data_IF_856991793978
#
_entry.id   IF_856991793978
#
_cell.length_a   1.000
_cell.length_b   1.000
_cell.length_c   1.000
_cell.angle_alpha   90.00
_cell.angle_beta   90.00
_cell.angle_gamma   90.00
#
_symmetry.space_group_name_H-M   'P 1'
#
loop_
_entity.id
_entity.type
_entity.pdbx_description
1 polymer ?
#
# COMPACT_ATOMS: atom_id res chain seq x y z
N UNK A 1 -1.41 -3.42 -2.10
CA UNK A 1 -1.38 -4.02 -3.28
C UNK A 1 -0.23 -2.74 -4.11
N UNK A 2 0.10 -3.29 -5.34
CA UNK A 2 1.41 -2.70 -5.82
C UNK A 2 2.07 -1.80 -6.39
N UNK A 3 2.54 -0.94 -5.41
CA UNK A 3 3.28 0.32 -6.56
C UNK A 3 4.56 -0.08 -7.03
N UNK A 4 4.50 -1.16 -7.53
CA UNK A 4 5.41 -1.71 -8.86
C UNK A 4 5.55 -0.87 -10.17
N UNK A 5 4.79 -0.12 -10.00
CA UNK A 5 5.03 1.20 -11.29
C UNK A 5 5.08 2.35 -10.49
N UNK A 6 6.10 2.73 -10.20
CA UNK A 6 6.58 4.06 -9.49
C UNK A 6 6.61 5.00 -10.91
N UNK A 7 5.58 5.41 -11.74
CA UNK A 7 5.54 6.08 -12.94
C UNK A 7 6.21 5.24 -13.80
N UNK A 8 5.52 5.26 -14.98
CA UNK A 8 6.49 4.39 -16.46
C UNK A 8 7.90 5.16 -16.76
N UNK A 9 8.14 6.28 -15.81
CA UNK A 9 9.21 7.32 -16.34
C UNK A 9 9.81 7.99 -15.13
N UNK A 10 9.39 8.16 -13.88
CA UNK A 10 9.87 8.70 -12.81
C UNK A 10 11.10 7.18 -11.92
N UNK A 11 10.82 6.23 -12.04
CA UNK A 11 11.51 5.44 -11.17
C UNK A 11 10.80 5.33 -9.81
N UNK A 12 11.95 4.70 -8.75
CA UNK A 12 11.20 4.65 -7.63
C UNK A 12 11.72 5.95 -6.11
N UNK A 13 11.04 6.06 -5.44
CA UNK A 13 10.92 7.48 -4.69
C UNK A 13 12.07 7.93 -4.61
N UNK A 14 12.76 9.24 -4.70
CA UNK A 14 14.05 9.83 -4.57
C UNK A 14 15.66 8.57 -4.94
N UNK A 15 14.93 7.93 -6.28
CA UNK A 15 15.97 7.03 -6.72
C UNK A 15 16.36 5.58 -6.06
N UNK A 16 15.70 6.06 -5.30
CA UNK A 16 15.86 4.31 -3.75
C UNK A 16 14.53 3.45 -3.61
N UNK A 17 14.91 2.24 -4.23
CA UNK A 17 13.97 1.06 -4.24
C UNK A 17 13.55 0.85 -2.78
N UNK A 18 14.09 0.83 -1.70
CA UNK A 18 14.30 0.43 -0.35
C UNK A 18 13.06 1.33 -0.17
N UNK A 19 12.59 2.47 -0.55
CA UNK A 19 11.90 3.60 -0.16
C UNK A 19 10.43 3.39 -1.00
N UNK A 20 10.41 2.11 -2.17
CA UNK A 20 9.51 1.95 -2.79
C UNK A 20 8.00 1.09 -2.29
N UNK A 21 7.01 1.44 -1.98
CA UNK A 21 5.92 0.41 -1.27
C UNK A 21 5.09 -0.05 -2.38
N UNK A 22 5.09 -1.52 -2.56
CA UNK A 22 4.71 -2.49 -3.47
C UNK A 22 3.35 -2.73 -3.12
N UNK A 23 3.12 -3.49 -2.18
CA UNK A 23 1.40 -3.83 -1.72
C UNK A 23 1.10 -3.37 -0.46
N UNK A 24 -0.39 -3.58 -0.20
CA UNK A 24 -1.07 -3.33 1.23
C UNK A 24 -1.95 -4.66 1.04
N UNK A 25 -1.98 -5.40 2.23
CA UNK A 25 -2.54 -6.31 2.26
C UNK A 25 -3.23 -6.45 3.64
N UNK A 26 -5.24 -6.79 3.86
CA UNK A 26 -5.63 -6.84 5.24
C UNK A 26 -6.55 -8.24 5.31
N UNK A 27 -6.56 -8.94 6.44
CA UNK A 27 -7.32 -10.03 5.90
C UNK A 27 -7.37 -10.72 7.80
N UNK A 28 -8.22 -11.61 7.46
CA UNK A 28 -8.37 -12.46 8.60
C UNK A 28 -7.81 -12.91 8.71
N UNK A 29 -7.10 -13.76 9.68
CA UNK A 29 -5.92 -14.82 10.02
C UNK A 29 -6.04 -15.99 9.60
N UNK A 30 -6.44 -17.09 8.89
CA UNK A 30 -6.37 -17.99 8.30
C UNK A 30 -6.38 -19.22 9.02
N UNK A 31 -5.66 -18.75 10.41
CA UNK A 31 -5.64 -19.35 11.78
C UNK A 31 -5.98 -19.27 12.35
N UNK A 32 -6.52 -17.98 13.18
CA UNK A 32 -7.49 -17.71 13.87
C UNK A 32 -8.65 -16.53 13.41
N UNK A 33 -9.72 -16.43 13.47
CA UNK A 33 -10.82 -15.84 13.12
C UNK A 33 -11.04 -14.72 13.85
N UNK A 34 -10.25 -14.57 15.45
CA UNK A 34 -10.49 -13.69 15.78
C UNK A 34 -9.11 -12.64 15.65
N UNK A 35 -8.36 -12.67 15.18
CA UNK A 35 -7.45 -12.07 14.90
C UNK A 35 -6.91 -11.47 13.11
N UNK A 36 -6.22 -10.82 13.10
CA UNK A 36 -6.57 -9.87 11.63
C UNK A 36 -4.45 -9.72 11.08
N UNK A 37 -4.32 -9.75 10.05
CA UNK A 37 -2.95 -9.60 9.63
C UNK A 37 -3.14 -8.56 8.67
N UNK A 38 -2.26 -8.08 8.85
CA UNK A 38 -1.85 -6.46 8.32
C UNK A 38 -0.26 -6.61 7.41
N UNK A 39 -0.43 -6.74 6.13
CA UNK A 39 1.18 -6.67 5.18
C UNK A 39 1.30 -5.61 4.78
N UNK A 40 2.55 -4.85 4.88
CA UNK A 40 3.14 -4.02 4.08
C UNK A 40 4.02 -4.34 3.33
N UNK A 41 4.40 -4.71 2.28
CA UNK A 41 5.75 -4.65 1.34
C UNK A 41 6.02 -3.50 0.67
N UNK A 42 7.37 -3.56 0.99
CA UNK A 42 8.37 -2.13 0.29
C UNK A 42 9.79 -2.92 -0.60
N UNK A 43 10.34 -2.20 -1.06
CA UNK A 43 11.82 -2.68 -2.06
C UNK A 43 11.69 -4.10 -2.85
N UNK A 44 11.46 -4.05 -4.29
CA UNK A 44 11.01 -4.74 -4.95
C UNK A 44 12.49 -5.77 -5.23
N UNK A 45 13.76 -5.19 -4.63
CA UNK A 45 14.51 -6.05 -4.96
C UNK A 45 15.20 -7.08 -3.80
N UNK A 46 13.98 -6.57 -2.61
CA UNK A 46 14.37 -7.60 -1.43
C UNK A 46 15.51 -7.69 -0.59
N UNK A 47 16.37 -6.78 -0.67
CA UNK A 47 17.69 -6.50 0.09
C UNK A 47 18.24 -6.04 0.98
N UNK A 48 17.38 -5.06 1.43
CA UNK A 48 17.53 -4.65 2.49
C UNK A 48 16.46 -3.42 2.83
N UNK A 49 15.51 -2.90 3.73
CA UNK A 49 15.17 -1.57 3.76
C UNK A 49 15.84 -0.36 4.11
N UNK A 50 15.10 0.68 4.08
CA UNK A 50 16.05 1.87 3.99
C UNK A 50 16.08 2.17 5.47
N UNK A 51 17.24 2.32 6.53
CA UNK A 51 17.53 2.66 8.08
C UNK A 51 17.05 3.88 8.68
N UNK A 52 16.85 5.20 7.57
CA UNK A 52 16.53 6.23 8.21
C UNK A 52 15.12 6.50 7.61
N UNK A 53 13.93 5.02 6.96
CA UNK A 53 12.83 5.34 6.54
C UNK A 53 11.97 5.17 7.48
N UNK A 54 10.57 5.49 8.10
CA UNK A 54 9.63 5.20 8.77
C UNK A 54 8.87 4.48 7.65
N UNK A 55 8.33 3.33 7.85
CA UNK A 55 7.13 2.31 6.96
C UNK A 55 5.85 2.46 8.25
N UNK A 56 5.32 3.05 7.67
CA UNK A 56 3.78 3.24 7.97
C UNK A 56 2.55 2.59 7.94
N UNK A 57 1.69 1.23 8.33
CA UNK A 57 0.60 1.42 8.32
C UNK A 57 -0.19 2.19 9.46
N UNK A 58 -1.04 2.55 8.98
CA UNK A 58 -2.44 3.74 9.11
C UNK A 58 -3.93 3.53 9.03
N UNK A 59 -4.27 3.54 10.06
CA UNK A 59 -5.56 3.04 10.18
C UNK A 59 -6.96 4.15 10.58
N UNK A 60 -8.00 4.25 10.01
CA UNK A 60 -8.72 5.17 10.13
C UNK A 60 -9.71 3.87 10.51
N UNK A 61 -10.20 4.10 11.84
CA UNK A 61 -11.49 3.39 12.85
C UNK A 61 -12.78 3.87 12.63
N UNK A 62 -12.62 5.20 12.87
CA UNK A 62 -14.03 6.01 13.11
C UNK A 62 -14.74 6.94 12.27
N UNK A 63 -14.02 6.73 10.41
CA UNK A 63 -14.36 7.52 9.41
C UNK A 63 -14.12 8.79 8.78
N UNK A 64 -13.12 9.11 10.21
CA UNK A 64 -13.27 10.56 10.20
C UNK A 64 -11.98 11.08 9.10
N UNK A 65 -11.16 9.81 8.15
CA UNK A 65 -9.91 9.91 7.36
C UNK A 65 -9.22 10.34 7.66
N UNK A 66 -9.14 10.44 9.41
CA UNK A 66 -7.49 10.59 9.97
C UNK A 66 -7.03 9.47 10.50
N UNK A 67 -5.89 9.28 11.11
CA UNK A 67 -4.89 8.17 11.81
C UNK A 67 -5.55 7.80 12.86
N UNK A 68 -6.29 6.83 13.27
CA UNK A 68 -7.16 6.37 15.10
C UNK A 68 -5.80 5.43 15.53
N UNK A 69 -5.22 4.79 14.61
CA UNK A 69 -4.18 3.76 14.86
C UNK A 69 -3.31 3.78 14.08
N UNK A 70 -1.69 3.89 14.66
CA UNK A 70 -0.73 3.25 13.19
C UNK A 70 0.53 2.39 13.74
N UNK A 71 1.11 2.04 12.95
CA UNK A 71 1.90 0.76 13.38
C UNK A 71 3.10 1.45 12.37
N UNK A 72 4.29 1.67 13.11
CA UNK A 72 5.82 2.19 12.24
C UNK A 72 6.48 0.92 12.51
N UNK A 73 7.22 0.83 11.49
CA UNK A 73 8.88 -0.02 11.39
C UNK A 73 9.76 0.53 11.29
N UNK A 74 10.91 0.69 11.66
CA UNK A 74 11.95 1.42 12.14
C UNK A 74 13.09 0.50 11.45
N UNK A 75 13.76 0.48 10.81
CA UNK A 75 14.73 -0.66 10.63
C UNK A 75 16.38 -0.10 10.77
N UNK A 76 17.54 -0.76 11.14
CA UNK A 76 18.92 -0.66 11.42
C UNK A 76 19.34 -0.41 10.11
N UNK A 77 20.58 -0.21 10.41
CA UNK A 77 21.28 -0.38 9.18
C UNK A 77 21.88 -1.68 8.84
N UNK A 78 22.18 -1.72 7.49
CA UNK A 78 22.61 -3.32 7.15
C UNK A 78 23.84 -3.52 7.71
N UNK A 79 23.58 -4.98 8.51
CA UNK A 79 25.53 -5.12 8.34
C UNK A 79 25.28 -6.53 7.76
N UNK A 80 26.49 -6.73 7.26
CA UNK A 80 26.91 -8.04 6.86
C UNK A 80 25.55 -8.43 6.36
N UNK A 81 24.53 -8.27 5.18
CA UNK A 81 23.43 -8.76 5.34
C UNK A 81 22.31 -9.11 6.04
N UNK A 82 22.40 -8.71 7.26
CA UNK A 82 21.88 -8.23 8.78
C UNK A 82 20.91 -7.41 9.07
N UNK A 83 20.00 -7.50 8.97
CA UNK A 83 19.35 -6.15 9.85
C UNK A 83 18.00 -6.35 10.68
N UNK A 84 17.70 -5.73 11.49
CA UNK A 84 16.65 -5.97 12.30
C UNK A 84 15.96 -4.48 12.43
N UNK A 85 14.91 -4.74 13.05
CA UNK A 85 13.35 -3.78 12.94
C UNK A 85 13.18 -3.74 14.27
N UNK A 86 12.78 -2.38 15.49
CA UNK A 86 11.66 -2.11 15.51
C UNK A 86 10.40 -1.81 15.64
N UNK A 87 9.46 -2.26 16.11
CA UNK A 87 7.74 -1.97 15.72
C UNK A 87 7.26 -0.81 16.87
N UNK A 88 6.72 0.08 16.33
CA UNK A 88 5.78 0.72 17.07
C UNK A 88 4.35 0.73 17.05
N UNK A 89 3.76 0.99 18.56
CA UNK A 89 2.05 1.46 18.05
C UNK A 89 2.21 2.45 18.74
N UNK A 90 1.25 3.76 17.55
CA UNK A 90 0.34 5.01 17.95
C UNK A 90 -0.80 4.68 17.92
N UNK A 91 -1.67 5.24 18.92
CA UNK A 91 -2.97 6.02 19.02
C UNK A 91 -3.91 6.94 19.44
N UNK A 92 -4.58 7.43 18.41
CA UNK A 92 -5.49 8.82 19.04
C UNK A 92 -4.70 9.85 17.82
N UNK A 93 -4.18 11.28 18.75
CA UNK A 93 -3.42 11.83 18.01
C UNK A 93 -1.80 11.89 17.94
N UNK A 94 -1.24 11.25 18.52
CA UNK A 94 0.30 10.35 18.10
C UNK A 94 -0.20 9.85 17.05
N UNK A 95 -0.81 9.10 16.61
CA UNK A 95 -1.32 8.13 15.38
C UNK A 95 -1.36 9.39 14.34
N UNK A 96 -1.78 10.55 14.65
CA UNK A 96 -2.27 11.73 13.43
C UNK A 96 -0.96 12.45 13.24
N UNK A 97 -0.21 12.30 14.02
CA UNK A 97 1.25 13.08 13.90
C UNK A 97 2.40 12.19 13.13
N UNK A 98 2.71 12.81 11.97
CA UNK A 98 3.82 11.15 11.06
C UNK A 98 5.15 11.51 12.06
N UNK A 99 5.82 12.30 13.23
CA UNK A 99 6.86 12.11 13.92
C UNK A 99 6.94 11.37 14.98
N UNK A 100 5.54 11.38 15.46
CA UNK A 100 5.69 10.19 16.71
C UNK A 100 5.21 8.90 16.29
N UNK A 101 6.25 8.09 16.71
CA UNK A 101 5.88 6.13 16.96
C UNK A 101 5.31 6.00 17.70
N UNK A 102 5.16 6.52 18.95
CA UNK A 102 4.15 5.52 19.65
C UNK A 102 4.98 4.71 20.60
N UNK A 103 4.06 3.97 21.50
CA UNK A 103 4.99 2.45 22.03
C UNK A 103 5.81 1.78 21.52
N UNK A 104 7.00 1.40 21.57
CA UNK A 104 7.37 0.23 20.88
C UNK A 104 6.68 -1.32 21.92
N UNK A 105 6.71 -1.87 20.63
CA UNK A 105 6.10 -3.40 20.76
C UNK A 105 7.03 -4.41 20.45
N UNK A 106 7.71 -4.11 19.50
CA UNK A 106 8.94 -5.37 19.31
C UNK A 106 10.50 -4.26 18.91
N UNK A 107 11.11 -5.03 19.81
CA UNK A 107 12.78 -4.28 19.64
C UNK A 107 14.13 -5.12 18.85
N UNK A 108 14.33 -4.65 17.81
CA UNK A 108 15.94 -5.39 17.62
C UNK A 108 14.93 -6.97 16.83
N UNK A 109 14.14 -6.87 16.41
CA UNK A 109 13.55 -8.22 15.74
C UNK A 109 14.59 -8.14 14.53
N UNK A 110 15.18 -9.84 13.99
CA UNK A 110 15.69 -9.93 12.73
C UNK A 110 15.17 -10.14 11.44
N UNK A 111 15.38 -9.01 10.67
CA UNK A 111 14.71 -9.09 9.21
C UNK A 111 15.45 -10.74 8.49
N UNK A 112 14.24 -11.73 7.99
CA UNK A 112 14.36 -12.55 7.63
C UNK A 112 14.98 -12.55 5.99
N UNK A 113 16.19 -12.91 5.52
CA UNK A 113 15.92 -12.79 4.56
C UNK A 113 16.85 -14.54 3.69
N UNK A 114 16.87 -15.09 4.19
CA UNK A 114 16.66 -16.58 4.24
C UNK A 114 15.42 -17.26 3.85
N UNK A 115 15.33 -18.74 3.86
CA UNK A 115 13.94 -19.52 3.66
C UNK A 115 13.36 -19.40 4.84
N UNK A 116 13.90 -19.46 6.10
CA UNK A 116 13.47 -19.72 7.41
C UNK A 116 13.01 -18.59 7.85
N UNK A 117 11.65 -18.19 8.49
CA UNK A 117 11.14 -17.32 8.72
C UNK A 117 11.66 -17.16 10.18
N UNK A 118 12.03 -15.85 11.22
CA UNK A 118 11.97 -15.37 12.13
C UNK A 118 10.74 -14.60 12.76
N UNK A 119 10.06 -14.98 13.66
CA UNK A 119 8.97 -14.81 14.10
C UNK A 119 9.07 -14.29 15.78
N UNK A 120 8.39 -13.09 15.73
CA UNK A 120 8.32 -12.84 16.97
C UNK A 120 7.15 -12.34 17.71
N UNK A 121 6.93 -12.91 18.88
CA UNK A 121 5.69 -12.00 19.98
C UNK A 121 5.79 -11.78 20.72
N UNK A 122 4.61 -10.78 20.56
CA UNK A 122 5.08 -9.38 21.82
C UNK A 122 3.90 -8.99 22.24
N UNK A 123 2.97 -8.61 23.49
CA UNK A 123 2.16 -8.15 23.94
C UNK A 123 0.73 -8.79 23.01
N UNK A 124 0.62 -9.95 22.92
CA UNK A 124 -0.46 -10.87 21.62
C UNK A 124 -0.37 -9.99 20.70
N UNK A 125 0.96 -9.46 19.87
CA UNK A 125 1.14 -9.29 18.22
C UNK A 125 2.28 -10.79 17.98
N UNK A 126 1.98 -10.80 16.54
CA UNK A 126 2.88 -11.55 16.19
C UNK A 126 3.35 -10.97 15.17
N UNK A 127 4.88 -11.15 14.76
CA UNK A 127 5.56 -10.04 13.56
C UNK A 127 6.30 -10.57 12.65
N UNK A 128 6.18 -10.34 11.65
CA UNK A 128 7.64 -11.07 10.85
C UNK A 128 8.34 -9.74 10.01
N UNK A 129 9.09 -10.07 9.59
CA UNK A 129 9.73 -8.98 8.35
C UNK A 129 10.87 -9.95 8.00
N UNK A 130 10.78 -9.77 6.49
CA UNK A 130 11.79 -10.62 5.69
C UNK A 130 11.58 -10.71 4.08
N UNK A 131 12.38 -10.96 3.52
CA UNK A 131 12.24 -10.94 2.00
C UNK A 131 11.21 -12.20 1.80
N UNK A 132 10.14 -12.20 0.66
CA UNK A 132 9.17 -12.77 0.07
C UNK A 132 9.11 -12.73 -1.37
N UNK A 133 7.92 -14.27 -1.81
CA UNK A 133 8.00 -14.21 -3.03
C UNK A 133 6.75 -12.77 -3.31
N UNK A 134 7.04 -11.89 -4.11
CA UNK A 134 5.40 -11.33 -4.55
C UNK A 134 4.82 -12.01 -4.54
N UNK A 135 3.35 -11.52 -3.95
CA UNK A 135 2.03 -12.28 -4.07
C UNK A 135 0.68 -11.94 -5.04
N UNK A 136 1.46 -10.34 -5.81
CA UNK A 136 0.97 -9.37 -6.19
C UNK A 136 0.54 -10.56 -7.92
N UNK A 137 -0.44 -10.85 -8.11
CA UNK A 137 -0.30 -11.59 -10.04
C UNK A 137 -0.86 -10.53 -10.57
N UNK A 138 0.47 -10.45 -11.72
CA UNK A 138 0.38 -9.43 -12.30
C UNK A 138 0.59 -9.37 -14.27
N UNK A 139 -0.57 -9.41 -14.99
CA UNK A 139 -0.41 -9.77 -16.40
C UNK A 139 0.39 -8.21 -17.15
N UNK A 140 1.23 -8.10 -17.13
CA UNK A 140 2.00 -7.11 -17.63
C UNK A 140 1.73 -6.76 -19.23
N UNK A 141 1.55 -7.50 -20.27
CA UNK A 141 1.53 -8.10 -21.18
C UNK A 141 -0.18 -7.69 -21.74
N UNK A 142 -1.00 -8.49 -20.87
CA UNK A 142 -2.06 -8.01 -21.13
C UNK A 142 -2.25 -6.15 -20.30
N UNK A 143 -1.73 -5.60 -19.84
CA UNK A 143 -2.19 -4.42 -19.56
C UNK A 143 -1.64 -3.51 -20.57
N UNK A 144 -0.28 -3.99 -21.34
CA UNK A 144 0.29 -2.89 -21.81
C UNK A 144 -0.84 -2.94 -23.33
N UNK A 145 -1.42 -4.37 -23.27
CA UNK A 145 -2.20 -4.66 -24.48
C UNK A 145 -3.70 -3.85 -24.50
N UNK A 146 -4.15 -3.95 -23.12
CA UNK A 146 -5.17 -2.98 -22.50
C UNK A 146 -5.04 -1.16 -22.91
N UNK A 147 -3.70 -0.45 -22.53
CA UNK A 147 -3.79 0.58 -22.30
C UNK A 147 -2.74 0.76 -23.83
N UNK A 148 -2.67 0.44 -24.73
CA UNK A 148 -2.21 0.53 -26.14
C UNK A 148 -2.19 2.15 -26.49
N UNK A 149 -0.96 2.76 -25.60
CA UNK A 149 -0.98 3.80 -25.99
C UNK A 149 -0.67 4.48 -27.63
N UNK A 150 -0.09 3.18 -27.98
CA UNK A 150 0.44 3.62 -29.40
C UNK A 150 -0.75 3.28 -31.01
N UNK A 151 -1.73 2.27 -30.06
CA UNK A 151 -2.84 1.92 -30.86
C UNK A 151 -4.02 3.08 -30.73
N UNK A 152 -4.36 4.04 -29.74
CA UNK A 152 -5.25 4.92 -29.48
C UNK A 152 -5.93 3.93 -28.71
N UNK A 153 -6.07 3.00 -28.29
CA UNK A 153 -6.98 1.83 -27.71
C UNK A 153 -8.00 2.45 -27.00
N UNK A 154 -9.44 2.75 -27.10
CA UNK A 154 -10.71 2.97 -25.97
C UNK A 154 -10.98 1.92 -25.30
N UNK A 155 -10.75 2.00 -23.66
CA UNK A 155 -10.82 1.27 -23.08
C UNK A 155 -12.09 0.46 -22.89
N UNK A 156 -13.17 1.69 -22.97
CA UNK A 156 -14.59 1.45 -23.20
C UNK A 156 -15.02 0.66 -24.37
N UNK A 157 -14.36 0.81 -25.22
CA UNK A 157 -14.64 -0.37 -26.55
C UNK A 157 -13.93 -1.65 -26.65
N UNK A 158 -13.19 -1.76 -25.66
CA UNK A 158 -12.93 -2.82 -25.51
C UNK A 158 -13.36 -3.74 -24.70
N UNK A 159 -13.93 -3.53 -23.49
CA UNK A 159 -14.82 -3.46 -22.65
C UNK A 159 -16.20 -4.03 -23.22
N UNK A 160 -16.77 -3.45 -24.43
CA UNK A 160 -18.49 -3.19 -24.39
C UNK A 160 -18.04 -4.09 -25.70
N UNK A 161 -16.96 -4.25 -26.49
CA UNK A 161 -16.86 -5.45 -27.37
C UNK A 161 -16.37 -6.87 -26.79
N UNK A 162 -16.38 -7.04 -25.49
CA UNK A 162 -16.15 -8.41 -24.88
C UNK A 162 -14.69 -8.55 -24.91
N UNK A 163 -13.70 -8.05 -25.87
CA UNK A 163 -12.37 -8.42 -26.43
C UNK A 163 -11.37 -7.55 -24.96
N UNK A 164 -11.25 -8.78 -24.76
CA UNK A 164 -10.14 -8.58 -23.60
C UNK A 164 -8.53 -8.92 -23.63
N UNK A 165 -7.45 -8.46 -23.83
CA UNK A 165 -6.43 -8.46 -23.92
C UNK A 165 -5.31 -9.47 -23.37
N UNK A 166 -5.91 -9.93 -21.98
CA UNK A 166 -5.02 -10.90 -20.70
C UNK A 166 -4.43 -11.80 -21.69
N UNK A 167 -3.52 -12.27 -21.00
CA UNK A 167 -2.72 -13.12 -22.04
C UNK A 167 -2.79 -14.31 -20.61
N UNK A 168 -2.67 -14.05 -18.91
CA UNK A 168 -3.39 -15.04 -18.19
C UNK A 168 -1.79 -15.05 -17.64
N UNK A 169 -0.90 -14.45 -17.94
CA UNK A 169 0.55 -14.33 -17.36
C UNK A 169 0.71 -13.88 -16.28
N UNK A 170 1.50 -14.81 -14.99
CA UNK A 170 1.58 -13.87 -14.18
C UNK A 170 3.60 -13.26 -14.12
N UNK A 171 3.96 -12.46 -14.73
CA UNK A 171 4.79 -11.47 -14.63
C UNK A 171 5.58 -11.58 -13.52
N UNK A 172 4.90 -11.46 -12.17
CA UNK A 172 5.82 -11.44 -11.51
C UNK A 172 6.29 -13.00 -10.41
N UNK A 173 6.46 -14.09 -11.13
CA UNK A 173 6.28 -15.65 -10.71
C UNK A 173 7.78 -15.46 -10.21
N UNK A 174 8.81 -14.71 -10.57
CA UNK A 174 10.23 -14.46 -9.80
C UNK A 174 10.45 -13.11 -9.34
N UNK A 175 9.62 -12.45 -8.87
CA UNK A 175 9.57 -11.27 -7.99
C UNK A 175 9.67 -11.13 -6.32
N UNK A 176 10.47 -10.45 -5.71
CA UNK A 176 10.45 -10.64 -4.75
C UNK A 176 10.12 -9.23 -3.76
N UNK A 177 9.73 -9.20 -2.79
CA UNK A 177 9.47 -8.12 -2.05
C UNK A 177 10.01 -8.51 -0.13
N UNK A 178 10.77 -7.21 0.33
CA UNK A 178 10.03 -6.80 1.67
C UNK A 178 9.59 -7.21 2.22
N UNK A 179 8.44 -8.23 3.10
CA UNK A 179 7.67 -7.93 3.64
C UNK A 179 7.70 -8.10 5.01
N UNK A 180 6.56 -6.66 5.77
CA UNK A 180 6.45 -6.32 7.21
C UNK A 180 5.06 -6.83 7.40
N UNK A 181 5.38 -8.03 7.99
CA UNK A 181 3.76 -8.61 8.13
C UNK A 181 3.53 -8.73 10.00
N UNK A 182 2.02 -8.13 10.56
CA UNK A 182 1.50 -8.14 11.52
C UNK A 182 0.76 -8.64 11.66
N UNK A 183 0.37 -9.31 13.04
CA UNK A 183 -0.50 -10.31 12.86
C UNK A 183 -0.97 -9.53 14.62
N UNK A 184 -2.36 -9.48 14.75
CA UNK A 184 -2.81 -8.77 16.12
C UNK A 184 -4.26 -9.32 16.22
N UNK A 185 -4.81 -9.17 17.32
CA UNK A 185 -6.11 -9.24 17.96
C UNK A 185 -7.13 -8.23 17.13
N UNK A 186 -8.14 -8.39 16.55
CA UNK A 186 -9.22 -8.08 15.62
C UNK A 186 -10.02 -7.14 16.57
N UNK A 187 -10.11 -6.99 17.90
CA UNK A 187 -10.57 -6.23 18.69
C UNK A 187 -9.67 -4.98 19.05
N UNK A 188 -8.43 -4.87 18.48
CA UNK A 188 -7.48 -3.64 18.94
C UNK A 188 -7.81 -2.89 17.61
N UNK A 189 -8.50 -3.65 16.19
CA UNK A 189 -8.27 -2.78 15.14
C UNK A 189 -10.07 -1.76 15.13
N UNK A 190 -11.18 -2.31 15.79
CA UNK A 190 -12.28 -1.81 15.95
C UNK A 190 -12.66 -0.58 16.67
N UNK A 191 -13.45 0.09 15.78
CA UNK A 191 -13.12 1.56 16.40
C UNK A 191 -15.42 1.93 16.29
N UNK A 192 -15.32 3.08 15.77
CA UNK A 192 -16.99 3.13 15.68
C UNK A 192 -18.00 2.93 14.32
N UNK A 193 -16.68 2.65 13.49
CA UNK A 193 -17.57 1.72 12.26
C UNK A 193 -17.17 0.36 12.32
N UNK A 194 -18.18 -0.56 11.54
CA UNK A 194 -17.76 -1.65 11.29
C UNK A 194 -16.20 -2.20 10.30
N UNK A 195 -16.57 -1.27 9.56
CA UNK A 195 -15.52 -1.19 8.10
C UNK A 195 -14.15 -0.42 8.87
N UNK A 196 -12.68 -0.80 8.47
CA UNK A 196 -12.04 0.57 8.73
C UNK A 196 -10.94 0.32 7.82
N UNK A 197 -10.53 1.99 7.48
CA UNK A 197 -9.49 1.93 6.24
C UNK A 197 -7.95 2.18 6.19
N UNK A 198 -7.30 1.55 5.70
CA UNK A 198 -5.62 1.50 5.74
C UNK A 198 -5.36 1.44 4.64
N UNK A 199 -3.77 2.07 5.19
CA UNK A 199 -3.04 2.73 3.70
C UNK A 199 -1.79 2.72 4.54
N UNK A 200 -0.86 2.46 3.77
CA UNK A 200 0.64 2.46 3.73
C UNK A 200 1.41 3.95 3.51
N UNK A 201 2.60 4.17 4.42
CA UNK A 201 3.32 5.25 4.23
C UNK A 201 4.41 4.92 4.10
N UNK A 202 5.58 5.28 3.29
CA UNK A 202 7.08 5.88 3.30
C UNK A 202 7.47 7.16 3.97
N UNK A 203 7.95 6.99 4.89
CA UNK A 203 8.86 8.24 4.74
C UNK A 203 10.34 8.33 5.17
N UNK A 204 10.86 9.03 5.35
CA UNK A 204 12.55 8.93 5.28
C UNK A 204 13.49 10.39 5.91
N UNK A 205 14.00 10.53 6.68
CA UNK A 205 14.45 11.60 7.46
C UNK A 205 15.43 12.12 6.29
N UNK A 206 15.32 13.61 6.63
CA UNK A 206 16.69 14.34 5.49
C UNK A 206 16.79 15.58 6.35
N UNK A 207 17.85 15.67 6.59
CA UNK A 207 18.31 16.98 7.39
C UNK A 207 17.45 17.74 8.67
N UNK A 208 16.78 16.41 9.47
CA UNK A 208 16.55 16.98 11.16
C UNK A 208 14.28 16.84 10.29
N UNK A 209 14.13 16.60 8.96
CA UNK A 209 12.65 16.79 8.59
C UNK A 209 12.23 15.08 8.26
N UNK A 210 11.04 14.48 8.22
CA UNK A 210 10.66 13.57 8.05
C UNK A 210 9.85 14.21 6.45
N UNK A 211 10.67 13.55 5.39
CA UNK A 211 9.80 13.46 3.94
C UNK A 211 8.84 12.43 3.89
N UNK A 212 7.57 13.00 3.96
CA UNK A 212 6.46 11.81 2.89
C UNK A 212 7.25 11.53 1.51
N UNK A 213 7.29 10.41 1.21
CA UNK A 213 7.87 9.87 -0.24
C UNK A 213 6.92 9.00 -0.99
N UNK A 214 6.36 8.18 -0.63
CA UNK A 214 5.30 7.22 -1.14
C UNK A 214 4.42 6.52 -0.26
N UNK A 215 3.26 6.17 -0.89
CA UNK A 215 2.12 5.78 -0.08
C UNK A 215 1.48 4.45 -1.23
N UNK A 216 0.72 4.39 -0.28
CA UNK A 216 0.02 2.33 -0.91
C UNK A 216 -1.44 2.43 -0.06
N UNK A 217 -2.47 2.91 -0.77
CA UNK A 217 -3.84 2.30 -0.70
C UNK A 217 -4.13 1.71 -1.92
N UNK A 218 -5.39 1.69 -2.36
CA UNK A 218 -5.98 0.85 -3.57
C UNK A 218 -5.25 0.43 -4.53
N UNK A 219 -5.14 -1.15 -5.12
CA UNK A 219 -4.16 -1.54 -6.60
C UNK A 219 -4.46 -0.49 -7.51
N UNK A 220 -2.91 0.41 -7.43
CA UNK A 220 -2.53 0.59 -9.02
C UNK A 220 -2.77 1.97 -9.16
N UNK A 221 -3.72 2.66 -7.94
CA UNK A 221 -4.32 4.31 -8.41
C UNK A 221 -3.23 4.66 -8.45
N UNK A 222 -2.08 4.86 -7.73
CA UNK A 222 -0.77 6.26 -7.51
C UNK A 222 0.01 5.68 -9.13
N UNK A 223 -0.09 4.40 -9.79
CA UNK A 223 0.57 4.29 -10.52
C UNK A 223 -0.07 4.42 -12.16
N UNK A 224 -1.90 4.66 -12.20
CA UNK A 224 -2.58 4.82 -13.33
C UNK A 224 -2.93 5.75 -13.78
N UNK A 225 -3.67 6.11 -12.58
CA UNK A 225 -4.03 7.45 -12.02
C UNK A 225 -2.95 8.84 -12.28
N UNK A 226 -1.99 8.71 -11.90
CA UNK A 226 -1.05 10.09 -11.74
C UNK A 226 -0.26 10.23 -13.45
N UNK A 227 0.19 11.35 -13.12
CA UNK A 227 1.48 11.89 -14.46
C UNK A 227 2.48 11.84 -14.18
N UNK A 228 3.00 12.04 -14.58
CA UNK A 228 4.76 12.41 -14.21
C UNK A 228 4.64 13.85 -13.40
N UNK A 229 4.41 14.42 -13.83
CA UNK A 229 4.41 15.80 -12.75
C UNK A 229 3.46 15.83 -11.30
N UNK A 230 2.51 14.95 -11.47
CA UNK A 230 1.62 14.98 -10.06
C UNK A 230 1.87 13.52 -9.04
N UNK A 231 2.86 12.35 -9.18
CA UNK A 231 3.13 11.62 -8.72
C UNK A 231 3.66 11.65 -7.86
N UNK A 232 4.76 12.43 -7.59
CA UNK A 232 5.30 12.65 -6.18
C UNK A 232 4.86 13.62 -5.34
N UNK A 233 3.89 14.81 -5.84
CA UNK A 233 2.93 15.31 -5.07
C UNK A 233 2.21 14.20 -4.38
N UNK A 234 1.25 13.39 -5.43
CA UNK A 234 0.33 12.64 -5.22
C UNK A 234 0.68 11.45 -3.48
N UNK A 235 2.07 11.02 -3.95
CA UNK A 235 2.76 10.19 -2.87
C UNK A 235 3.13 11.07 -1.48
N UNK A 236 3.17 12.21 -1.60
CA UNK A 236 3.58 13.09 -0.82
C UNK A 236 1.89 13.28 0.20
N UNK A 237 0.98 13.05 0.00
CA UNK A 237 -0.92 13.76 -0.09
C UNK A 237 -0.82 13.24 0.98
N UNK A 238 -1.46 13.50 1.98
CA UNK A 238 -2.94 12.94 2.71
C UNK A 238 -4.27 12.33 2.36
N UNK A 239 -4.71 10.83 2.48
CA UNK A 239 -6.39 10.38 2.14
C UNK A 239 -7.29 11.59 2.23
N UNK A 240 -6.99 12.24 3.34
CA UNK A 240 -7.84 13.02 4.26
C UNK A 240 -8.48 13.87 3.15
N UNK A 241 -7.24 14.10 2.27
CA UNK A 241 -7.58 15.47 1.11
C UNK A 241 -7.78 14.96 -0.69
N UNK A 242 -7.66 13.48 -0.36
CA UNK A 242 -7.71 13.33 -2.16
C UNK A 242 -8.85 12.79 -2.78
N UNK A 243 -10.27 13.49 -2.25
CA UNK A 243 -11.25 13.44 -2.87
C UNK A 243 -11.19 14.89 -3.38
N UNK A 244 -10.85 16.26 -2.78
CA UNK A 244 -10.78 17.60 -3.03
C UNK A 244 -10.06 17.83 -4.37
N UNK A 245 -8.72 17.15 -3.29
CA UNK A 245 -7.41 17.47 -4.39
C UNK A 245 -7.31 16.91 -5.69
N UNK A 246 -7.33 15.56 -5.80
CA UNK A 246 -6.90 14.60 -6.96
C UNK A 246 -8.46 13.87 -8.14
N UNK A 247 -9.59 14.25 -7.55
CA UNK A 247 -11.09 13.77 -8.45
C UNK A 247 -10.46 14.60 -9.89
N UNK A 248 -10.29 15.52 -9.64
CA UNK A 248 -9.92 16.23 -11.00
C UNK A 248 -9.43 15.49 -12.00
N UNK A 249 -8.00 14.64 -11.65
CA UNK A 249 -7.07 13.82 -12.23
C UNK A 249 -7.68 12.47 -12.69
N UNK A 250 -8.36 12.00 -11.55
CA UNK A 250 -9.38 10.78 -11.95
C UNK A 250 -10.08 11.45 -13.24
N UNK A 251 -11.36 12.22 -13.17
CA UNK A 251 -12.02 12.64 -14.37
C UNK A 251 -11.16 13.13 -15.22
N UNK A 252 -10.21 13.24 -15.56
CA UNK A 252 -9.56 13.22 -16.63
C UNK A 252 -8.72 12.15 -17.38
N UNK A 253 -8.43 11.80 -16.46
CA UNK A 253 -7.97 10.19 -17.11
C UNK A 253 -9.03 9.19 -17.37
N UNK A 254 -10.63 9.41 -16.60
CA UNK A 254 -11.38 8.67 -17.33
C UNK A 254 -12.27 8.76 -18.51
N UNK A 255 -12.00 10.25 -18.64
CA UNK A 255 -12.51 10.97 -19.91
C UNK A 255 -11.99 10.73 -20.99
N UNK A 256 -10.65 10.33 -20.95
CA UNK A 256 -9.35 10.21 -22.12
C UNK A 256 -9.24 8.83 -22.25
N UNK A 257 -9.23 7.98 -21.23
CA UNK A 257 -8.92 6.72 -21.26
C UNK A 257 -10.33 6.07 -21.70
N UNK A 258 -11.39 6.54 -21.00
CA UNK A 258 -12.77 5.19 -20.86
C UNK A 258 -13.59 6.24 -21.23
N UNK A 259 -13.56 7.43 -22.36
CA UNK A 259 -14.77 8.25 -22.84
C UNK A 259 -15.93 8.45 -22.17
N UNK A 260 -15.64 8.39 -20.20
CA UNK A 260 -16.60 9.12 -19.83
C UNK A 260 -16.79 10.39 -19.81
N UNK A 261 -17.93 11.14 -19.56
CA UNK A 261 -18.41 12.21 -19.35
C UNK A 261 -17.79 13.05 -17.80
N UNK A 262 -17.45 13.74 -17.60
CA UNK A 262 -17.08 14.60 -16.29
C UNK A 262 -18.24 13.89 -15.23
N UNK A 263 -19.40 13.99 -15.51
CA UNK A 263 -20.07 13.33 -14.69
C UNK A 263 -20.36 11.52 -14.23
N UNK A 264 -20.38 11.30 -15.36
CA UNK A 264 -19.75 9.77 -15.28
C UNK A 264 -18.99 9.19 -14.34
N UNK A 265 -17.67 10.41 -14.87
CA UNK A 265 -16.07 9.56 -14.45
C UNK A 265 -16.83 10.06 -12.39
N UNK A 266 -16.99 11.04 -12.55
CA UNK A 266 -16.92 11.43 -10.80
C UNK A 266 -18.42 10.32 -10.22
N UNK A 267 -19.19 10.02 -11.10
CA UNK A 267 -19.71 8.91 -10.35
C UNK A 267 -19.52 8.05 -10.37
N UNK A 268 -18.93 7.34 -11.22
CA UNK A 268 -17.80 6.30 -11.23
C UNK A 268 -17.03 5.65 -9.59
N UNK A 269 -16.01 6.89 -9.74
CA UNK A 269 -14.93 7.10 -8.72
C UNK A 269 -15.48 6.97 -7.37
N UNK A 270 -16.72 7.61 -7.26
CA UNK A 270 -17.38 7.33 -5.80
C UNK A 270 -18.42 6.17 -5.30
N UNK A 271 -18.72 5.65 -6.57
CA UNK A 271 -19.44 4.36 -6.95
C UNK A 271 -18.49 3.34 -6.19
N UNK A 272 -17.07 3.00 -6.97
CA UNK A 272 -15.86 2.25 -6.64
C UNK A 272 -15.19 2.92 -4.80
N UNK A 273 -15.37 3.78 -4.00
CA UNK A 273 -14.58 4.11 -3.46
C UNK A 273 -13.20 4.17 -3.67
N UNK A 274 -13.08 4.51 -5.20
CA UNK A 274 -11.68 4.81 -5.03
C UNK A 274 -10.70 5.87 -4.38
N UNK A 275 -11.63 6.82 -4.02
CA UNK A 275 -10.94 8.02 -3.25
C UNK A 275 -12.12 8.21 -2.20
N UNK A 276 -11.49 8.50 -0.96
CA UNK A 276 -10.05 8.77 -0.53
C UNK A 276 -8.94 6.99 -0.90
N UNK A 277 -7.62 7.34 -1.17
CA UNK A 277 -7.52 5.73 -1.60
C UNK A 277 -6.55 5.43 -0.44
N UNK A 278 -7.34 4.70 0.21
CA UNK A 278 -7.14 4.19 1.46
C UNK A 278 -8.41 2.40 1.46
N UNK A 279 -7.58 1.55 1.62
CA UNK A 279 -8.07 -0.25 2.00
C UNK A 279 -9.50 -0.19 2.64
N UNK A 280 -10.06 -0.40 2.02
CA UNK A 280 -11.61 -0.27 3.28
C UNK A 280 -11.35 -2.03 3.87
N UNK A 281 -11.70 -2.31 4.76
CA UNK A 281 -11.57 -3.80 5.56
C UNK A 281 -12.41 -3.96 6.30
N UNK A 282 -13.30 -4.72 6.26
CA UNK A 282 -13.96 -5.39 7.53
C UNK A 282 -13.27 -6.42 8.28
N UNK A 283 -12.92 -6.30 9.61
CA UNK A 283 -11.94 -6.96 10.11
C UNK A 283 -12.86 -8.32 10.93
N UNK A 284 -13.98 -8.10 10.80
CA UNK A 284 -14.80 -9.23 11.96
C UNK A 284 -15.59 -10.40 10.48
N UNK A 285 -15.14 -10.45 9.41
CA UNK A 285 -15.53 -10.97 8.32
C UNK A 285 -14.44 -11.60 7.61
N UNK A 286 -14.88 -13.02 7.26
CA UNK A 286 -13.72 -13.74 6.66
C UNK A 286 -13.23 -12.91 5.06
N UNK A 287 -11.87 -13.37 4.85
CA UNK A 287 -11.50 -12.96 3.99
C UNK A 287 -11.75 -13.85 2.52
N UNK A 288 -12.24 -12.75 1.74
CA UNK A 288 -13.20 -12.96 0.94
C UNK A 288 -12.85 -11.38 -0.17
N UNK A 289 -12.71 -11.31 -1.69
CA UNK A 289 -12.28 -10.33 -2.18
C UNK A 289 -14.10 -9.60 -2.34
N UNK A 290 -14.42 -8.24 -2.57
CA UNK A 290 -13.35 -7.45 -1.93
C UNK A 290 -12.89 -6.97 -0.61
N UNK A 291 -13.33 -8.24 0.53
CA UNK A 291 -12.80 -8.10 1.99
C UNK A 291 -11.32 -8.66 1.92
N UNK A 292 -10.53 -8.09 1.41
CA UNK A 292 -9.01 -8.84 2.24
C UNK A 292 -8.02 -9.72 0.69
#
# INVERSE_FOLDING_TARGET
MSNHFTGLSLGPPLGDQRLDLCDLYAFQSPADPTRTVLILNANPNADALHPDAVYRLAIDNDGDLRNDIAFSYVFSEPDSGRQTVDVFVATGEAARSPEALGDKVFEGVEVSFGTEPVIAESGGYRFFAGARSDAFFFDFDGIKNLFDIRGGRNFTALHLSGEFPWTGVDSNTQANVCSMVLELPTAQLLGATPDIRIWGRCSVRRDGTLLHVDRAGHPSVSSFFNTDDTKEEYNASQPEHDRDRWMPMFVHLLGHTGGYTDEEAVAAVDAEGILPDMLTFNPSLPAKYPNG
#
